data_IF_587582172239
#
_entry.id   IF_587582172239
#
_cell.length_a   1.000
_cell.length_b   1.000
_cell.length_c   1.000
_cell.angle_alpha   90.00
_cell.angle_beta   90.00
_cell.angle_gamma   90.00
#
_symmetry.space_group_name_H-M   'P 1'
#
loop_
_entity.id
_entity.type
_entity.pdbx_description
1 polymer ?
#
# COMPACT_ATOMS: atom_id res chain seq x y z
N UNK A 1 -23.61 -10.08 13.96
CA UNK A 1 -24.13 -9.54 12.36
C UNK A 1 -22.94 -9.28 11.87
N UNK A 2 -21.88 -10.41 11.68
CA UNK A 2 -20.64 -9.57 10.19
C UNK A 2 -21.34 -9.57 8.89
N UNK A 3 -20.82 -8.05 8.84
CA UNK A 3 -21.04 -7.80 7.12
C UNK A 3 -20.08 -8.45 6.37
N UNK A 4 -20.59 -8.56 5.00
CA UNK A 4 -20.24 -9.43 4.02
C UNK A 4 -18.55 -8.55 3.36
N UNK A 5 -17.65 -9.37 3.28
CA UNK A 5 -16.21 -8.93 3.32
C UNK A 5 -16.49 -8.00 2.11
N UNK A 6 -15.78 -6.53 1.92
CA UNK A 6 -15.95 -6.14 0.70
C UNK A 6 -15.15 -6.36 -0.49
N UNK A 7 -14.15 -7.27 -0.14
CA UNK A 7 -13.61 -8.40 -1.44
C UNK A 7 -14.91 -9.23 -2.54
N UNK A 8 -15.74 -9.89 -1.21
CA UNK A 8 -16.68 -10.38 -1.96
C UNK A 8 -17.99 -9.20 -2.22
N UNK A 9 -18.11 -8.60 -1.52
CA UNK A 9 -18.85 -7.52 -2.10
C UNK A 9 -18.70 -6.67 -3.57
N UNK A 10 -17.39 -6.49 -3.81
CA UNK A 10 -16.88 -5.70 -4.81
C UNK A 10 -17.12 -6.98 -5.92
N UNK A 11 -17.47 -7.96 -6.18
CA UNK A 11 -16.65 -9.04 -6.96
C UNK A 11 -18.31 -9.09 -7.36
N UNK A 12 -19.47 -9.40 -6.54
CA UNK A 12 -21.13 -9.64 -6.97
C UNK A 12 -21.12 -7.98 -7.58
N UNK A 13 -21.01 -6.91 -6.88
CA UNK A 13 -21.21 -5.83 -8.03
C UNK A 13 -20.64 -5.66 -9.22
N UNK A 14 -19.33 -6.36 -9.34
CA UNK A 14 -18.84 -6.50 -10.77
C UNK A 14 -19.39 -7.80 -11.61
N UNK A 15 -19.54 -8.37 -11.13
CA UNK A 15 -20.75 -9.84 -11.67
C UNK A 15 -22.29 -8.86 -12.11
N UNK A 16 -22.73 -8.49 -11.02
CA UNK A 16 -24.01 -7.57 -11.89
C UNK A 16 -23.93 -6.48 -12.55
N UNK A 17 -22.54 -5.96 -12.71
CA UNK A 17 -22.82 -4.93 -13.99
C UNK A 17 -22.31 -5.99 -14.97
N UNK A 18 -21.41 -7.05 -14.84
CA UNK A 18 -21.47 -7.98 -16.32
C UNK A 18 -22.76 -8.49 -16.76
N UNK A 19 -23.45 -9.15 -15.91
CA UNK A 19 -25.14 -9.44 -16.12
C UNK A 19 -26.25 -8.49 -17.06
N UNK A 20 -26.17 -7.22 -16.35
CA UNK A 20 -26.54 -6.15 -16.85
C UNK A 20 -26.12 -5.91 -18.28
N UNK A 21 -24.59 -6.27 -18.64
CA UNK A 21 -24.11 -5.53 -20.21
C UNK A 21 -24.20 -6.91 -20.66
N UNK A 22 -23.93 -8.42 -20.14
CA UNK A 22 -24.78 -9.16 -21.18
C UNK A 22 -25.90 -9.34 -21.59
N UNK A 23 -26.85 -9.05 -20.85
CA UNK A 23 -28.52 -8.91 -21.38
C UNK A 23 -28.69 -7.88 -22.39
N UNK A 24 -27.63 -6.78 -22.66
CA UNK A 24 -27.80 -6.04 -23.66
C UNK A 24 -27.12 -6.33 -24.68
N UNK A 25 -26.05 -7.25 -24.78
CA UNK A 25 -25.41 -7.83 -25.89
C UNK A 25 -26.75 -8.73 -26.48
N UNK A 26 -26.81 -9.70 -25.40
CA UNK A 26 -28.38 -10.72 -26.05
C UNK A 26 -29.31 -9.91 -26.96
N UNK A 27 -29.74 -8.82 -26.86
CA UNK A 27 -31.05 -8.00 -27.22
C UNK A 27 -30.19 -7.42 -28.34
N UNK A 28 -28.90 -6.67 -28.62
CA UNK A 28 -28.84 -6.11 -29.62
C UNK A 28 -28.36 -7.25 -30.49
N UNK A 29 -27.50 -8.43 -30.28
CA UNK A 29 -27.90 -9.73 -31.58
C UNK A 29 -28.73 -10.31 -31.69
N UNK A 30 -30.21 -10.30 -31.23
CA UNK A 30 -31.13 -10.56 -31.21
C UNK A 30 -31.99 -9.65 -32.54
N UNK A 31 -31.42 -8.47 -32.61
CA UNK A 31 -32.03 -7.37 -33.11
C UNK A 31 -31.22 -7.51 -34.30
N UNK A 32 -29.91 -7.99 -34.34
CA UNK A 32 -28.99 -8.15 -35.71
C UNK A 32 -28.14 -7.23 -35.77
N UNK A 33 -28.26 -6.10 -34.40
CA UNK A 33 -27.12 -4.82 -34.37
C UNK A 33 -25.61 -5.35 -33.33
N UNK A 34 -25.92 -6.33 -32.72
CA UNK A 34 -24.66 -7.20 -31.57
C UNK A 34 -23.52 -7.93 -32.29
N UNK A 35 -22.31 -8.33 -31.61
CA UNK A 35 -21.20 -8.41 -31.97
C UNK A 35 -20.95 -10.16 -31.29
N UNK A 36 -21.08 -11.43 -31.69
CA UNK A 36 -20.60 -12.21 -31.32
C UNK A 36 -19.90 -12.75 -30.29
N UNK A 37 -18.47 -11.86 -30.63
CA UNK A 37 -17.07 -12.26 -30.26
C UNK A 37 -17.12 -11.45 -28.66
N UNK A 38 -17.95 -10.23 -28.91
CA UNK A 38 -17.57 -9.25 -27.66
C UNK A 38 -18.95 -10.30 -26.56
N UNK A 39 -19.83 -10.59 -27.23
CA UNK A 39 -20.29 -11.67 -26.25
C UNK A 39 -20.14 -13.04 -25.75
N UNK A 40 -19.03 -13.47 -26.39
CA UNK A 40 -17.91 -14.49 -25.92
C UNK A 40 -17.03 -14.06 -25.01
N UNK A 41 -16.93 -12.84 -25.24
CA UNK A 41 -15.74 -12.20 -23.99
C UNK A 41 -16.05 -11.92 -22.96
N UNK A 42 -17.31 -11.31 -22.51
CA UNK A 42 -18.54 -11.11 -21.12
C UNK A 42 -18.75 -12.56 -21.02
N UNK A 43 -18.90 -13.20 -21.72
CA UNK A 43 -19.42 -14.66 -20.93
C UNK A 43 -18.34 -15.22 -20.24
N UNK A 44 -16.99 -15.54 -21.13
CA UNK A 44 -16.02 -15.41 -20.13
C UNK A 44 -14.96 -15.12 -18.97
N UNK A 45 -15.38 -13.74 -19.27
CA UNK A 45 -14.91 -12.94 -18.00
C UNK A 45 -15.97 -12.91 -17.11
N UNK A 46 -17.71 -13.40 -17.12
CA UNK A 46 -18.21 -13.80 -16.11
C UNK A 46 -18.06 -15.00 -15.01
N UNK A 47 -17.65 -16.22 -15.96
CA UNK A 47 -17.18 -17.57 -15.56
C UNK A 47 -15.92 -17.32 -14.61
N UNK A 48 -14.63 -16.27 -14.97
CA UNK A 48 -14.03 -16.08 -14.39
C UNK A 48 -14.88 -15.42 -12.86
N UNK A 49 -15.07 -14.72 -13.02
CA UNK A 49 -15.78 -13.87 -11.83
C UNK A 49 -16.65 -14.47 -11.03
N UNK A 50 -17.36 -16.01 -11.91
CA UNK A 50 -18.44 -17.06 -10.29
C UNK A 50 -17.33 -17.26 -9.86
N UNK A 51 -16.62 -17.74 -10.55
CA UNK A 51 -15.36 -18.96 -10.07
C UNK A 51 -14.55 -17.89 -9.23
N UNK A 52 -14.23 -16.75 -8.87
CA UNK A 52 -13.37 -16.24 -8.44
C UNK A 52 -14.52 -16.09 -6.47
N UNK A 53 -15.70 -15.20 -7.12
CA UNK A 53 -17.01 -15.60 -6.21
C UNK A 53 -16.71 -16.19 -5.37
N UNK A 54 -16.87 -17.60 -6.09
CA UNK A 54 -17.26 -19.16 -5.28
C UNK A 54 -15.93 -19.35 -4.34
N UNK A 55 -14.27 -19.10 -4.80
CA UNK A 55 -13.13 -18.71 -4.49
C UNK A 55 -13.05 -18.19 -3.11
N UNK A 56 -13.64 -16.80 -3.54
CA UNK A 56 -14.12 -16.00 -1.89
C UNK A 56 -14.83 -16.52 -0.67
N UNK A 57 -16.24 -17.06 -1.66
CA UNK A 57 -16.96 -17.22 -0.31
C UNK A 57 -16.78 -18.78 0.46
N UNK A 58 -16.08 -19.49 -0.48
CA UNK A 58 -15.43 -20.56 0.36
C UNK A 58 -14.46 -20.36 1.36
N UNK A 59 -13.61 -19.34 1.05
CA UNK A 59 -12.57 -19.03 2.01
C UNK A 59 -13.35 -17.97 2.90
N UNK A 60 -14.18 -17.21 3.03
CA UNK A 60 -14.70 -16.63 3.69
C UNK A 60 -15.42 -17.86 4.78
N UNK A 61 -16.06 -18.53 4.53
CA UNK A 61 -16.35 -19.32 5.28
C UNK A 61 -15.65 -20.47 6.19
N UNK A 62 -14.64 -20.38 5.64
CA UNK A 62 -13.45 -21.21 6.29
C UNK A 62 -13.11 -20.37 7.60
N UNK A 63 -11.95 -19.33 7.08
CA UNK A 63 -11.85 -18.04 7.72
C UNK A 63 -12.86 -18.11 9.21
N UNK A 64 -13.95 -18.11 8.76
CA UNK A 64 -15.03 -17.33 10.00
C UNK A 64 -15.22 -18.84 11.24
N UNK A 65 -15.26 -19.56 10.28
CA UNK A 65 -15.75 -20.92 11.31
C UNK A 65 -13.93 -21.43 12.33
N UNK A 66 -12.84 -20.63 11.75
CA UNK A 66 -11.17 -20.25 12.48
C UNK A 66 -12.00 -19.37 13.66
N UNK A 67 -12.27 -18.03 12.65
CA UNK A 67 -12.68 -17.37 13.91
C UNK A 67 -13.11 -16.99 14.81
N UNK A 68 -14.24 -17.72 14.57
CA UNK A 68 -14.75 -18.20 15.87
C UNK A 68 -14.65 -18.87 16.78
N UNK A 69 -13.84 -20.21 16.44
CA UNK A 69 -13.22 -20.68 16.96
C UNK A 69 -12.25 -20.42 18.16
N UNK A 70 -11.62 -19.27 17.09
CA UNK A 70 -10.19 -18.43 18.20
C UNK A 70 -10.90 -17.85 18.98
N UNK A 71 -12.44 -17.36 19.00
CA UNK A 71 -12.63 -16.24 20.15
C UNK A 71 -13.10 -17.17 21.33
N UNK A 72 -13.80 -17.97 20.87
CA UNK A 72 -14.42 -19.04 21.72
C UNK A 72 -13.20 -19.72 22.51
N UNK A 73 -11.93 -20.14 21.93
CA UNK A 73 -10.99 -20.37 23.02
C UNK A 73 -10.25 -19.61 23.64
N UNK A 74 -10.22 -18.48 22.85
CA UNK A 74 -9.67 -16.89 24.06
C UNK A 74 -10.36 -16.74 25.29
N UNK A 75 -11.86 -16.69 24.84
CA UNK A 75 -12.71 -16.70 26.34
C UNK A 75 -12.68 -18.04 27.11
N UNK A 76 -12.36 -18.78 26.64
CA UNK A 76 -12.13 -20.10 28.07
C UNK A 76 -10.53 -20.18 28.65
N UNK A 77 -9.88 -19.66 27.52
CA UNK A 77 -8.10 -19.10 28.25
C UNK A 77 -8.22 -18.09 29.30
N UNK A 78 -9.24 -17.31 29.28
CA UNK A 78 -8.98 -16.45 30.17
C UNK A 78 -9.34 -16.82 31.66
N UNK A 79 -10.21 -17.99 31.30
CA UNK A 79 -11.32 -18.21 32.92
C UNK A 79 -10.13 -19.74 33.63
N UNK A 80 -10.03 -20.20 32.64
CA UNK A 80 -9.48 -22.15 32.43
C UNK A 80 -7.76 -21.55 32.47
N UNK A 81 -6.62 -22.15 33.17
CA UNK A 81 -5.50 -22.10 32.95
C UNK A 81 -5.04 -23.72 32.65
N UNK A 82 -5.40 -23.85 31.25
CA UNK A 82 -4.98 -25.44 30.73
C UNK A 82 -4.24 -25.04 30.04
N UNK A 83 -3.18 -25.66 29.88
CA UNK A 83 -2.04 -25.96 28.94
C UNK A 83 -2.65 -26.60 27.22
N UNK A 84 -3.27 -27.12 27.65
CA UNK A 84 -4.26 -27.88 26.20
C UNK A 84 -4.85 -26.61 25.70
N UNK A 85 -5.64 -26.41 26.13
CA UNK A 85 -6.42 -24.78 25.09
C UNK A 85 -5.59 -23.97 25.11
N UNK A 86 -4.73 -24.11 25.57
CA UNK A 86 -3.89 -22.92 25.15
C UNK A 86 -2.74 -23.59 23.66
N UNK A 87 -2.29 -24.57 23.62
CA UNK A 87 -1.94 -24.79 22.37
C UNK A 87 -3.01 -25.91 21.60
N UNK A 88 -4.25 -25.73 21.35
CA UNK A 88 -5.19 -25.73 21.06
C UNK A 88 -5.70 -24.04 20.23
N UNK A 89 -5.52 -23.14 20.92
CA UNK A 89 -5.59 -21.78 20.23
C UNK A 89 -4.69 -21.68 19.67
N UNK A 90 -3.55 -22.16 19.78
CA UNK A 90 -2.24 -21.70 18.91
C UNK A 90 -2.26 -22.05 17.84
N UNK A 91 -2.75 -23.25 17.66
CA UNK A 91 -2.93 -24.29 16.26
C UNK A 91 -3.91 -23.50 15.67
N UNK A 92 -4.80 -23.19 16.27
CA UNK A 92 -5.88 -22.49 15.18
C UNK A 92 -5.33 -21.06 14.94
N UNK A 93 -4.80 -20.53 15.69
CA UNK A 93 -4.03 -19.22 15.31
C UNK A 93 -3.13 -19.34 14.21
N UNK A 94 -2.68 -20.55 14.14
CA UNK A 94 -1.57 -20.50 13.34
C UNK A 94 -2.40 -20.80 11.53
N UNK A 95 -3.13 -22.14 11.79
CA UNK A 95 -4.29 -22.62 10.75
C UNK A 95 -5.15 -21.33 9.86
N UNK A 96 -5.33 -20.27 10.81
CA UNK A 96 -6.13 -18.94 10.08
C UNK A 96 -4.99 -17.90 9.18
N UNK A 97 -3.35 -17.97 10.32
CA UNK A 97 -2.76 -17.19 9.52
C UNK A 97 -2.50 -17.45 8.01
N UNK A 98 -2.20 -19.08 7.94
CA UNK A 98 -1.68 -19.83 7.07
C UNK A 98 -2.93 -19.98 5.63
N UNK A 99 -4.29 -19.56 6.69
CA UNK A 99 -5.34 -19.82 5.27
C UNK A 99 -4.98 -18.24 4.86
N UNK A 100 -5.38 -16.68 5.72
CA UNK A 100 -5.40 -15.80 5.51
C UNK A 100 -4.11 -15.28 4.65
N UNK A 101 -3.15 -15.75 4.56
CA UNK A 101 -2.01 -14.84 4.04
C UNK A 101 -1.67 -13.70 4.52
N UNK A 102 -2.03 -12.99 2.71
CA UNK A 102 -1.72 -10.90 2.85
C UNK A 102 -2.94 -10.80 2.44
N UNK A 103 -4.02 -11.37 2.39
CA UNK A 103 -5.05 -10.89 2.46
C UNK A 103 -6.24 -11.73 2.96
N UNK A 104 -6.61 -11.16 4.41
CA UNK A 104 -7.72 -11.54 5.53
C UNK A 104 -8.64 -11.29 4.87
N UNK A 105 -9.79 -11.64 4.91
CA UNK A 105 -11.21 -11.74 4.64
C UNK A 105 -12.32 -11.35 5.99
N UNK A 106 -12.09 -11.94 7.46
CA UNK A 106 -12.42 -11.48 8.84
C UNK A 106 -11.21 -11.60 9.66
N UNK A 107 -11.35 -10.75 10.37
CA UNK A 107 -10.49 -10.40 11.52
C UNK A 107 -10.71 -11.02 13.15
N UNK A 108 -10.04 -11.52 13.61
CA UNK A 108 -10.75 -12.43 15.04
C UNK A 108 -10.33 -10.98 15.95
N UNK A 109 -9.68 -10.20 15.79
CA UNK A 109 -9.49 -9.08 16.60
C UNK A 109 -9.05 -7.85 15.58
N UNK A 110 -9.22 -6.35 16.44
CA UNK A 110 -8.73 -4.77 16.08
C UNK A 110 -7.57 -5.21 16.37
N UNK A 111 -6.20 -5.60 15.53
CA UNK A 111 -5.08 -5.02 15.27
C UNK A 111 -4.66 -4.05 14.79
N UNK A 112 -3.59 -3.89 14.49
CA UNK A 112 -2.39 -2.86 13.26
C UNK A 112 -3.03 -3.40 11.79
N UNK A 113 -3.73 -4.78 11.43
CA UNK A 113 -3.75 -5.25 10.14
C UNK A 113 -4.79 -4.48 9.81
N UNK A 114 -5.88 -4.49 10.71
CA UNK A 114 -7.26 -4.21 10.64
C UNK A 114 -7.17 -2.52 10.98
N UNK A 115 -6.29 -1.64 11.34
CA UNK A 115 -6.31 -0.10 11.16
C UNK A 115 -5.81 0.26 9.76
N UNK A 116 -5.08 -0.87 9.82
CA UNK A 116 -4.12 -0.21 8.12
C UNK A 116 -5.26 -0.79 7.23
N UNK A 117 -6.20 -1.64 7.73
CA UNK A 117 -7.29 -2.15 6.46
C UNK A 117 -8.25 -0.67 6.24
N UNK A 118 -8.37 0.11 7.38
CA UNK A 118 -9.83 0.52 7.59
C UNK A 118 -8.56 2.18 6.03
N UNK A 119 -7.83 2.41 7.23
CA UNK A 119 -6.91 3.49 6.33
C UNK A 119 -6.69 3.29 4.95
N UNK A 120 -6.65 1.78 4.55
CA UNK A 120 -6.29 1.62 3.06
C UNK A 120 -7.77 1.79 2.23
N UNK A 121 -8.46 1.28 2.80
CA UNK A 121 -9.75 2.02 2.35
C UNK A 121 -10.57 3.41 2.14
N UNK A 122 -9.91 4.09 3.16
CA UNK A 122 -9.89 5.51 2.93
C UNK A 122 -9.12 6.57 2.48
N UNK A 123 -8.12 5.98 1.81
CA UNK A 123 -6.55 6.39 1.20
C UNK A 123 -7.18 6.03 -0.41
N UNK A 124 -7.32 4.76 -0.62
CA UNK A 124 -7.25 3.98 -1.62
C UNK A 124 -5.33 3.14 -1.65
N UNK A 125 -4.40 3.13 -0.68
CA UNK A 125 -3.29 2.88 -0.31
C UNK A 125 -3.03 1.02 0.11
N UNK A 126 -3.25 -0.25 -0.96
CA UNK A 126 -3.40 -1.31 -0.17
C UNK A 126 -2.75 -1.90 0.85
N UNK A 127 -3.22 -2.30 1.67
CA UNK A 127 -2.00 -2.78 3.12
C UNK A 127 -1.23 -3.57 2.75
N UNK A 128 -1.26 -4.85 2.31
CA UNK A 128 -0.03 -5.74 1.98
C UNK A 128 0.93 -4.99 0.98
N UNK A 129 0.98 -3.96 0.77
CA UNK A 129 1.86 -3.23 -0.32
C UNK A 129 2.67 -2.10 0.43
N UNK A 130 2.31 -1.91 2.04
CA UNK A 130 2.61 -0.78 3.01
C UNK A 130 4.14 -1.29 3.23
N UNK A 131 3.84 -2.19 4.71
CA UNK A 131 4.95 -2.75 5.02
C UNK A 131 6.03 -3.37 4.47
N UNK A 132 5.56 -4.65 4.06
CA UNK A 132 6.59 -5.54 3.03
C UNK A 132 7.22 -4.36 2.20
N UNK A 133 6.78 -4.17 1.35
CA UNK A 133 7.12 -2.76 0.28
C UNK A 133 8.30 -1.91 0.79
N UNK A 134 8.08 -1.39 1.88
CA UNK A 134 8.99 -0.65 2.81
C UNK A 134 10.30 -1.28 2.83
N UNK A 135 10.40 -2.19 2.80
CA UNK A 135 11.90 -2.93 3.27
C UNK A 135 12.52 -3.18 1.78
N UNK A 136 11.47 -3.70 0.91
CA UNK A 136 11.88 -4.03 -0.23
C UNK A 136 12.07 -2.69 -1.77
N UNK A 137 11.59 -1.70 -0.96
CA UNK A 137 11.71 -0.33 -1.68
C UNK A 137 13.45 0.20 -1.17
N UNK A 138 13.10 -0.01 0.09
CA UNK A 138 14.57 0.41 0.69
C UNK A 138 15.54 -0.77 0.11
N UNK A 139 15.43 -1.62 0.19
CA UNK A 139 16.54 -2.78 -0.50
C UNK A 139 16.70 -2.36 -2.01
N UNK A 140 16.04 -3.00 -2.82
CA UNK A 140 16.10 -1.90 -4.36
C UNK A 140 16.35 -0.91 -4.50
N UNK A 141 16.65 0.78 -3.30
CA UNK A 141 16.04 1.40 -3.92
C UNK A 141 17.16 2.37 -5.02
N UNK A 142 18.41 1.47 -5.19
CA UNK A 142 19.27 1.82 -6.06
C UNK A 142 18.75 1.39 -7.72
N UNK A 143 18.49 0.11 -7.70
CA UNK A 143 18.08 -0.27 -8.41
C UNK A 143 16.73 0.61 -9.59
N UNK A 144 15.75 1.15 -8.35
CA UNK A 144 14.35 1.81 -8.89
C UNK A 144 15.30 3.37 -9.24
N UNK A 145 16.42 3.92 -8.73
CA UNK A 145 16.50 5.00 -8.73
C UNK A 145 17.12 5.35 -10.24
N UNK A 146 18.11 3.98 -10.28
CA UNK A 146 18.56 4.02 -11.78
C UNK A 146 17.91 3.85 -13.23
N UNK A 147 16.94 3.64 -13.08
CA UNK A 147 15.62 3.08 -14.02
C UNK A 147 15.56 4.17 -14.52
N UNK A 148 15.47 5.75 -13.51
CA UNK A 148 15.16 6.97 -14.38
C UNK A 148 16.43 7.97 -14.17
N UNK A 149 17.29 7.94 -13.54
CA UNK A 149 18.91 8.43 -13.66
C UNK A 149 19.82 7.77 -13.89
N UNK A 150 20.04 7.93 -15.06
CA UNK A 150 21.43 7.24 -16.11
C UNK A 150 22.00 7.39 -15.97
N UNK A 151 23.07 6.66 -15.46
CA UNK A 151 24.96 6.56 -15.77
C UNK A 151 25.42 7.00 -13.98
N UNK A 152 24.44 7.19 -13.08
CA UNK A 152 25.01 7.74 -12.22
C UNK A 152 25.40 6.90 -11.01
N UNK A 153 25.13 5.40 -11.06
CA UNK A 153 24.83 3.83 -10.29
C UNK A 153 25.76 4.38 -8.77
N UNK A 154 26.90 4.39 -9.15
CA UNK A 154 27.95 4.82 -7.84
C UNK A 154 27.19 6.00 -7.08
N UNK A 155 26.71 7.21 -7.16
CA UNK A 155 25.90 7.88 -6.33
C UNK A 155 24.69 7.28 -6.03
N UNK A 156 24.06 6.83 -6.72
CA UNK A 156 22.69 6.22 -6.56
C UNK A 156 22.78 5.40 -4.45
N UNK A 157 23.95 4.32 -5.35
CA UNK A 157 24.56 3.42 -4.63
C UNK A 157 24.74 3.95 -3.00
N UNK A 158 25.16 5.45 -3.30
CA UNK A 158 25.69 6.06 -1.95
C UNK A 158 24.93 6.79 -1.07
N UNK A 159 23.71 6.93 -1.54
CA UNK A 159 22.24 7.70 -1.27
C UNK A 159 21.26 6.37 -0.61
N UNK A 160 21.17 5.29 -1.61
CA UNK A 160 20.77 3.63 -0.80
C UNK A 160 21.28 3.55 0.23
N UNK A 161 22.96 3.33 0.22
CA UNK A 161 23.64 2.77 1.87
C UNK A 161 22.92 3.83 2.47
N UNK A 162 22.90 5.01 2.64
CA UNK A 162 22.86 6.40 3.53
C UNK A 162 21.19 6.19 4.03
N UNK A 163 20.20 5.79 3.08
CA UNK A 163 19.28 5.47 3.42
C UNK A 163 18.70 4.32 4.48
N UNK A 164 19.24 2.95 3.65
CA UNK A 164 19.11 2.06 4.53
C UNK A 164 19.79 2.14 6.11
N UNK A 165 20.95 2.74 6.26
CA UNK A 165 21.53 2.68 7.27
C UNK A 165 20.60 3.67 8.40
N UNK A 166 19.96 4.39 7.85
CA UNK A 166 18.96 5.30 8.67
C UNK A 166 17.96 4.72 8.75
N UNK A 167 17.05 3.92 7.92
CA UNK A 167 15.76 2.91 7.98
C UNK A 167 16.48 1.84 9.14
N UNK A 168 17.11 1.29 9.08
CA UNK A 168 17.81 0.44 10.63
C UNK A 168 18.12 0.75 11.71
N UNK A 169 17.41 2.18 11.73
CA UNK A 169 18.04 2.70 13.30
C UNK A 169 19.46 2.87 13.76
N UNK A 170 20.34 2.47 12.98
CA UNK A 170 22.11 2.20 13.36
C UNK A 170 21.98 3.84 13.66
N UNK A 171 21.94 4.70 13.12
CA UNK A 171 22.10 6.23 13.71
C UNK A 171 20.96 6.88 14.40
N UNK A 172 21.33 8.08 14.88
CA UNK A 172 21.09 8.87 15.90
C UNK A 172 19.21 9.47 15.39
N UNK A 173 18.82 8.90 16.29
CA UNK A 173 17.57 9.32 15.57
C UNK A 173 17.04 11.09 15.45
N UNK A 174 18.32 11.80 16.21
CA UNK A 174 17.38 13.14 15.98
C UNK A 174 18.37 13.68 14.97
N UNK A 175 18.69 12.71 13.82
CA UNK A 175 19.52 13.41 12.46
C UNK A 175 18.86 13.25 11.26
N UNK A 176 18.42 13.73 10.35
CA UNK A 176 18.08 13.27 9.24
C UNK A 176 18.31 12.02 8.07
N UNK A 177 17.32 11.73 7.84
CA UNK A 177 17.79 10.00 7.06
C UNK A 177 18.84 10.20 6.40
N UNK A 178 19.13 11.43 5.61
CA UNK A 178 20.34 11.85 4.80
C UNK A 178 20.66 13.05 4.76
N UNK A 179 21.95 13.57 4.48
CA UNK A 179 22.01 14.96 3.98
C UNK A 179 23.57 14.29 2.77
N UNK A 180 22.43 14.98 1.63
CA UNK A 180 23.36 14.71 0.22
C UNK A 180 23.78 15.64 -0.66
N UNK A 181 24.87 16.56 -1.23
CA UNK A 181 25.51 17.13 -1.78
C UNK A 181 25.28 16.54 -3.13
N UNK A 182 24.88 16.89 -3.96
CA UNK A 182 24.65 16.69 -5.47
C UNK A 182 25.20 17.64 -5.84
N UNK A 183 26.84 17.30 -6.38
CA UNK A 183 27.82 18.42 -7.56
C UNK A 183 27.62 17.63 -9.00
N UNK A 184 27.85 18.42 -10.07
CA UNK A 184 28.25 18.01 -11.16
C UNK A 184 27.90 19.51 -12.66
N UNK A 185 27.22 19.43 -13.58
CA UNK A 185 27.34 19.92 -14.92
C UNK A 185 25.62 20.17 -14.36
N UNK A 186 24.77 21.00 -15.19
CA UNK A 186 23.76 21.29 -15.73
C UNK A 186 23.16 19.92 -16.18
N UNK A 187 22.07 19.22 -16.31
CA UNK A 187 21.19 17.83 -17.09
C UNK A 187 21.77 16.90 -16.24
N UNK A 188 22.87 16.63 -16.01
CA UNK A 188 23.31 15.29 -15.11
C UNK A 188 22.52 14.51 -14.59
N UNK A 189 21.42 14.75 -14.25
CA UNK A 189 20.28 14.09 -13.25
C UNK A 189 20.32 14.42 -11.76
N UNK A 190 20.85 15.71 -10.90
CA UNK A 190 20.38 16.21 -9.70
C UNK A 190 19.28 16.45 -9.05
N UNK A 191 18.35 16.87 -9.87
CA UNK A 191 17.17 17.46 -9.68
C UNK A 191 16.27 16.01 -9.84
N UNK A 192 16.60 14.77 -10.70
CA UNK A 192 15.68 13.80 -11.17
C UNK A 192 16.13 12.84 -10.01
N UNK A 193 17.76 12.76 -9.56
CA UNK A 193 17.54 11.84 -8.03
C UNK A 193 16.88 12.36 -7.12
N UNK A 194 16.72 13.91 -6.71
CA UNK A 194 15.86 14.13 -5.79
C UNK A 194 13.87 13.94 -5.58
N UNK A 195 13.71 13.91 -7.27
CA UNK A 195 12.48 13.93 -7.09
C UNK A 195 12.25 12.09 -7.26
N UNK A 196 13.06 11.39 -8.26
CA UNK A 196 13.12 9.79 -8.10
C UNK A 196 13.17 8.73 -6.86
N UNK A 197 13.75 9.95 -5.60
CA UNK A 197 13.97 9.66 -4.00
C UNK A 197 12.27 10.36 -3.45
N UNK A 198 12.14 11.35 -4.09
CA UNK A 198 10.82 11.63 -3.18
C UNK A 198 9.53 10.70 -3.34
N UNK A 199 9.54 10.28 -4.88
CA UNK A 199 9.14 9.51 -5.60
C UNK A 199 8.94 8.01 -4.76
N UNK A 200 10.20 7.19 -4.65
CA UNK A 200 10.30 5.97 -4.23
C UNK A 200 9.84 6.11 -2.74
N UNK A 201 10.64 7.20 -1.88
CA UNK A 201 10.57 7.01 -0.87
C UNK A 201 9.18 7.30 0.21
N UNK A 202 8.43 8.46 -0.23
CA UNK A 202 7.46 9.30 0.08
C UNK A 202 6.27 8.98 -1.25
N UNK A 203 6.15 8.14 -2.08
CA UNK A 203 5.06 7.92 -2.45
C UNK A 203 4.87 8.90 -3.71
N UNK A 204 5.22 10.20 -3.97
CA UNK A 204 5.14 10.83 -4.94
C UNK A 204 6.08 12.42 -4.87
N UNK A 205 6.64 12.99 -6.21
CA UNK A 205 7.98 13.99 -6.08
C UNK A 205 6.93 15.09 -5.52
N UNK A 206 5.17 15.65 -5.73
CA UNK A 206 4.28 16.29 -4.72
C UNK A 206 5.38 16.39 -3.50
N UNK A 207 5.96 15.79 -2.81
CA UNK A 207 6.57 15.85 -1.02
C UNK A 207 8.08 16.24 -1.28
N UNK A 208 8.47 16.91 -2.33
CA UNK A 208 9.67 17.55 -2.53
C UNK A 208 9.41 18.97 -2.57
N UNK A 209 10.67 19.20 -1.10
CA UNK A 209 10.39 21.23 -0.82
C UNK A 209 11.08 21.63 -1.63
N UNK A 210 11.30 22.26 -2.76
CA UNK A 210 12.10 22.84 -3.36
C UNK A 210 12.88 24.90 -2.58
N UNK A 211 13.92 25.07 -2.19
CA UNK A 211 14.39 25.88 -2.17
C UNK A 211 15.57 26.69 -3.28
N UNK A 212 14.84 27.73 -3.86
CA UNK A 212 15.91 28.25 -5.15
C UNK A 212 16.58 29.09 -4.17
N UNK A 213 18.14 28.83 -3.93
CA UNK A 213 18.77 29.69 -3.09
C UNK A 213 18.99 30.69 -3.97
N UNK A 214 18.76 30.74 -5.00
CA UNK A 214 19.46 32.12 -6.16
C UNK A 214 18.23 33.23 -5.71
N UNK A 215 17.06 33.00 -4.99
CA UNK A 215 16.11 34.03 -4.63
C UNK A 215 16.38 34.69 -3.25
N UNK A 216 17.34 33.98 -2.47
CA UNK A 216 18.10 34.15 -1.12
C UNK A 216 19.49 34.73 -1.13
N UNK A 217 19.55 35.54 -2.27
CA UNK A 217 21.11 35.94 -1.87
C UNK A 217 21.13 37.41 -1.23
N UNK A 218 20.35 38.24 -0.93
CA UNK A 218 20.10 39.55 -0.32
C UNK A 218 20.15 39.28 1.20
N UNK A 219 20.28 39.84 2.48
CA UNK A 219 20.26 39.03 3.56
C UNK A 219 18.83 39.97 3.84
N UNK A 220 18.23 40.53 3.27
CA UNK A 220 16.61 40.95 3.54
C UNK A 220 15.73 39.47 2.88
N UNK A 221 16.16 39.10 1.81
CA UNK A 221 15.45 37.92 1.35
C UNK A 221 15.68 36.69 2.23
N UNK A 222 16.21 36.45 3.12
CA UNK A 222 16.76 35.44 3.96
C UNK A 222 16.04 35.46 4.78
N UNK A 223 15.85 36.47 5.33
CA UNK A 223 14.83 37.04 6.90
C UNK A 223 13.48 36.23 6.27
N UNK A 224 12.69 36.00 5.30
CA UNK A 224 11.86 35.15 5.10
C UNK A 224 12.25 33.88 4.86
N UNK A 225 13.06 33.22 4.75
CA UNK A 225 12.90 31.67 4.83
C UNK A 225 13.12 31.30 6.43
N UNK A 226 13.90 32.38 7.32
CA UNK A 226 14.38 31.93 8.76
C UNK A 226 12.94 32.11 9.54
N UNK A 227 11.77 33.10 8.99
CA UNK A 227 10.96 33.57 10.03
C UNK A 227 11.38 35.47 9.98
N UNK A 228 10.60 36.48 9.53
CA UNK A 228 10.93 37.39 10.10
C UNK A 228 11.37 37.58 11.25
N UNK A 229 11.60 38.53 11.67
CA UNK A 229 11.83 39.50 13.17
C UNK A 229 10.39 40.27 13.20
N UNK A 230 9.44 39.95 14.99
CA UNK A 230 8.82 40.80 15.10
C UNK A 230 8.85 42.35 14.71
N UNK A 231 7.75 42.39 13.85
CA UNK A 231 7.85 43.65 13.21
C UNK A 231 7.84 44.00 11.47
N UNK A 232 8.45 42.95 11.09
CA UNK A 232 8.60 42.71 9.40
C UNK A 232 7.49 41.99 8.95
N UNK A 233 7.05 42.53 7.35
CA UNK A 233 6.01 41.63 6.54
C UNK A 233 6.52 40.41 6.71
N UNK A 234 5.72 39.28 7.61
CA UNK A 234 5.75 37.84 7.15
C UNK A 234 6.31 37.02 8.77
N UNK A 235 5.75 38.34 9.86
CA UNK A 235 5.81 37.92 11.04
C UNK A 235 4.51 37.33 11.41
N UNK A 236 4.34 35.61 11.40
CA UNK A 236 3.35 34.97 11.24
C UNK A 236 3.39 33.46 11.39
#
# INVERSE_FOLDING_TARGET
QGAQPAALEDCLHRLAALEIEAEIIEREIRVGLGDATRQQAIAAQRTALEAERDALQQRWRQERELVETLIALRARCVTEEDAALREQRDATQQQLIALQGDTPLLFAAVDAGVVAAVVSDWTGIPLGRMVKNEIDAVLNLADTLNQRVIGQRHGLDLIARRVRTSRARLDNPNKPVGVFMLCGPSGVGKTETALALAESLYGGEQNIITINMSEFQEAHTVSTLKGAPPGYVGYG
#
